data_IF_731366242064
#
_entry.id   IF_731366242064
#
_cell.length_a   1.000
_cell.length_b   1.000
_cell.length_c   1.000
_cell.angle_alpha   90.00
_cell.angle_beta   90.00
_cell.angle_gamma   90.00
#
_symmetry.space_group_name_H-M   'P 1'
#
loop_
_entity.id
_entity.type
_entity.pdbx_description
1 polymer ?
#
# COMPACT_ATOMS: atom_id res chain seq x y z
N UNK A 1 2.81 13.46 -4.96
CA UNK A 1 3.45 11.93 -4.85
C UNK A 1 3.08 10.72 -4.62
N UNK A 2 2.79 9.81 -5.60
CA UNK A 2 2.22 8.97 -5.73
C UNK A 2 3.19 7.64 -5.01
N UNK A 3 2.53 6.77 -4.92
CA UNK A 3 3.74 5.66 -4.04
C UNK A 3 2.89 4.10 -4.32
N UNK A 4 3.53 3.57 -5.28
CA UNK A 4 3.27 2.20 -6.16
C UNK A 4 4.14 0.54 -5.27
N UNK A 5 3.34 0.23 -5.00
CA UNK A 5 4.06 -1.39 -3.87
C UNK A 5 3.11 -2.22 -4.80
N UNK A 6 4.58 -3.70 -5.59
CA UNK A 6 3.86 -4.64 -6.28
C UNK A 6 4.55 -5.62 -5.58
N UNK A 7 3.42 -6.73 -5.23
CA UNK A 7 3.86 -7.46 -4.49
C UNK A 7 3.61 -9.30 -4.98
N UNK A 8 4.31 -10.34 -4.76
CA UNK A 8 3.43 -11.47 -4.82
C UNK A 8 3.42 -12.05 -3.59
N UNK A 9 2.20 -12.57 -3.40
CA UNK A 9 1.64 -13.46 -1.97
C UNK A 9 1.95 -14.97 -2.24
N UNK A 10 2.19 -15.46 -1.00
CA UNK A 10 2.60 -16.75 -0.52
C UNK A 10 0.81 -17.50 -1.11
N UNK A 11 1.05 -18.81 -2.25
CA UNK A 11 -0.23 -18.55 -3.21
C UNK A 11 -1.22 -19.31 -2.26
N UNK A 12 -2.71 -18.80 -2.25
CA UNK A 12 -4.32 -19.07 -1.74
C UNK A 12 -4.14 -18.17 -0.89
N UNK A 13 -3.22 -16.97 -0.82
CA UNK A 13 -3.46 -16.46 0.46
C UNK A 13 -4.11 -14.58 0.53
N UNK A 14 -4.88 -14.74 -0.54
CA UNK A 14 -4.82 -13.03 -0.99
C UNK A 14 -6.16 -12.72 0.27
N UNK A 15 -7.26 -13.49 0.16
CA UNK A 15 -8.39 -12.98 0.81
C UNK A 15 -8.17 -12.91 2.61
N UNK A 16 -7.15 -13.57 2.94
CA UNK A 16 -6.62 -13.66 4.25
C UNK A 16 -5.80 -12.55 4.74
N UNK A 17 -5.00 -11.49 3.50
CA UNK A 17 -4.01 -10.82 3.04
C UNK A 17 -4.66 -9.68 3.09
N UNK A 18 -5.93 -9.78 2.29
CA UNK A 18 -7.00 -8.29 1.97
C UNK A 18 -7.97 -8.10 3.78
N UNK A 19 -8.29 -8.91 4.25
CA UNK A 19 -8.84 -8.76 5.80
C UNK A 19 -7.72 -8.06 6.91
N UNK A 20 -6.61 -8.55 6.72
CA UNK A 20 -5.10 -8.38 7.39
C UNK A 20 -5.06 -6.85 6.61
N UNK A 21 -5.01 -6.36 6.02
CA UNK A 21 -4.61 -5.12 5.18
C UNK A 21 -5.60 -3.99 5.72
N UNK A 22 -7.00 -4.56 6.04
CA UNK A 22 -8.21 -3.64 6.20
C UNK A 22 -7.85 -3.69 7.36
N UNK A 23 -7.63 -4.60 8.47
CA UNK A 23 -7.41 -4.76 9.50
C UNK A 23 -6.85 -3.28 10.18
N UNK A 24 -5.70 -4.11 9.71
CA UNK A 24 -4.26 -2.73 9.84
C UNK A 24 -3.91 -1.41 9.77
N UNK A 25 -5.13 -1.08 8.50
CA UNK A 25 -4.90 0.35 8.03
C UNK A 25 -6.22 1.00 9.16
N UNK A 26 -7.14 0.14 9.62
CA UNK A 26 -7.97 0.67 10.52
C UNK A 26 -7.34 0.96 11.87
N UNK A 27 -6.27 0.54 12.08
CA UNK A 27 -5.61 0.28 13.42
C UNK A 27 -4.56 1.86 12.96
N UNK A 28 -3.95 1.58 12.03
CA UNK A 28 -2.79 2.65 11.77
C UNK A 28 -3.48 3.90 11.99
N UNK A 29 -4.95 4.21 11.61
CA UNK A 29 -5.68 5.04 11.63
C UNK A 29 -5.25 6.60 10.75
N UNK A 30 -5.39 7.95 11.11
CA UNK A 30 -4.98 8.47 9.57
C UNK A 30 -3.63 9.18 9.89
N UNK A 31 -3.28 8.94 8.73
CA UNK A 31 -1.26 9.34 8.40
C UNK A 31 -1.28 10.58 8.27
N UNK A 32 -0.43 11.50 8.75
CA UNK A 32 -0.28 12.89 8.17
C UNK A 32 0.11 13.28 6.65
N UNK A 33 -0.50 13.91 5.87
CA UNK A 33 0.01 13.58 4.51
C UNK A 33 -0.62 12.77 3.49
N UNK A 34 -1.40 11.99 4.14
CA UNK A 34 -2.14 10.73 3.58
C UNK A 34 -3.13 11.29 2.85
N UNK A 35 -3.59 11.50 1.18
CA UNK A 35 -4.51 11.76 0.50
C UNK A 35 -5.84 10.37 0.29
N UNK A 36 -5.07 9.48 0.20
CA UNK A 36 -6.16 8.36 -0.60
C UNK A 36 -4.99 7.20 -0.76
N UNK A 37 -5.40 6.01 -0.27
CA UNK A 37 -4.63 4.54 -0.45
C UNK A 37 -5.94 3.51 -1.04
N UNK A 38 -5.22 2.72 -2.44
CA UNK A 38 -5.98 1.62 -2.92
C UNK A 38 -5.18 0.41 -2.82
N UNK A 39 -5.96 -1.00 -2.51
CA UNK A 39 -5.68 -1.86 -2.30
C UNK A 39 -6.01 -2.82 -3.47
N UNK A 40 -5.14 -3.64 -4.74
CA UNK A 40 -5.89 -3.60 -5.81
C UNK A 40 -5.58 -5.05 -6.25
N UNK A 41 -6.12 -6.10 -6.43
CA UNK A 41 -5.77 -7.30 -6.97
C UNK A 41 -5.78 -7.31 -8.72
N UNK A 42 -4.55 -8.30 -8.44
CA UNK A 42 -3.84 -8.14 -9.95
C UNK A 42 -4.98 -9.04 -10.86
N UNK A 43 -5.90 -8.55 -11.94
CA UNK A 43 -6.33 -9.61 -12.95
C UNK A 43 -5.90 -10.92 -12.91
N UNK A 44 -4.67 -10.72 -13.47
CA UNK A 44 -3.87 -12.22 -14.29
C UNK A 44 -3.11 -13.02 -13.55
N UNK A 45 -3.12 -12.43 -12.20
CA UNK A 45 -2.55 -13.42 -11.25
C UNK A 45 -2.99 -13.50 -10.39
N UNK A 46 -3.69 -14.64 -9.13
CA UNK A 46 -4.67 -14.64 -8.43
C UNK A 46 -3.68 -14.56 -6.67
N UNK A 47 -2.15 -14.50 -6.88
CA UNK A 47 -1.51 -14.43 -5.76
C UNK A 47 -0.57 -13.21 -6.12
N UNK A 48 -1.20 -12.21 -6.74
CA UNK A 48 -0.27 -10.79 -7.15
C UNK A 48 -1.21 -9.47 -6.64
N UNK A 49 -0.82 -8.21 -6.48
CA UNK A 49 -1.81 -7.29 -5.83
C UNK A 49 -0.53 -5.67 -6.01
N UNK A 50 -1.14 -5.08 -5.58
CA UNK A 50 -0.84 -3.47 -5.84
C UNK A 50 -1.23 -2.93 -4.65
N UNK A 51 -0.40 -1.75 -3.63
CA UNK A 51 -1.13 -0.79 -2.74
C UNK A 51 -0.79 0.35 -3.29
N UNK A 52 -1.22 1.40 -3.85
CA UNK A 52 -1.08 2.68 -4.02
C UNK A 52 -1.56 3.35 -2.85
N UNK A 53 -0.66 4.27 -2.79
CA UNK A 53 -0.85 5.48 -1.58
C UNK A 53 -0.65 7.02 -2.64
N UNK A 54 -1.75 7.70 -2.57
CA UNK A 54 -1.22 9.28 -2.61
C UNK A 54 -0.79 10.20 -1.77
N UNK A 55 0.43 11.13 -1.70
CA UNK A 55 0.69 11.97 -0.50
C UNK A 55 0.87 13.02 -0.81
N UNK A 56 0.19 14.29 0.12
CA UNK A 56 0.84 15.64 -0.24
C UNK A 56 1.97 15.87 -0.60
N UNK A 57 3.44 15.29 -0.26
CA UNK A 57 4.38 15.59 -0.93
C UNK A 57 5.39 14.32 -0.68
N UNK A 58 6.23 14.91 -1.58
CA UNK A 58 7.71 13.79 -0.98
C UNK A 58 8.19 13.75 0.41
N UNK A 59 8.16 14.87 1.24
CA UNK A 59 8.55 14.57 2.81
C UNK A 59 7.51 13.59 3.50
N UNK A 60 5.91 13.87 3.42
CA UNK A 60 5.29 13.20 4.12
C UNK A 60 5.14 11.89 3.88
N UNK A 61 5.56 11.30 2.54
CA UNK A 61 5.51 10.02 1.93
C UNK A 61 7.11 9.46 2.85
N UNK A 62 8.13 10.46 2.69
CA UNK A 62 9.45 9.59 3.24
C UNK A 62 9.18 9.72 4.84
N UNK A 63 8.16 10.41 5.23
CA UNK A 63 8.24 10.58 6.38
C UNK A 63 7.46 9.12 7.26
N UNK A 64 6.72 8.82 6.15
CA UNK A 64 5.57 7.58 6.08
C UNK A 64 6.71 5.96 5.99
N UNK A 65 7.63 6.49 4.96
CA UNK A 65 8.32 4.98 5.07
C UNK A 65 9.28 5.08 6.31
N UNK A 66 10.06 5.97 6.64
CA UNK A 66 10.94 5.63 7.55
C UNK A 66 10.16 5.97 8.85
N UNK A 67 9.08 6.01 9.10
CA UNK A 67 8.21 5.76 11.01
C UNK A 67 7.69 4.76 11.24
N UNK A 68 7.34 4.89 12.67
CA UNK A 68 6.75 3.75 12.95
C UNK A 68 5.46 2.98 13.06
N UNK A 69 4.45 3.79 11.66
CA UNK A 69 3.61 3.32 11.88
C UNK A 69 3.59 2.08 10.89
N UNK A 70 4.54 2.07 9.33
CA UNK A 70 4.56 1.49 8.62
C UNK A 70 5.69 0.58 8.97
N UNK A 71 7.02 0.80 9.86
CA UNK A 71 7.99 -0.28 10.35
C UNK A 71 6.99 -1.36 11.87
N UNK A 72 6.82 -0.56 12.14
CA UNK A 72 6.14 -1.23 14.05
C UNK A 72 4.86 -2.20 13.75
N UNK A 73 4.02 -1.31 12.96
CA UNK A 73 2.70 -1.97 12.69
C UNK A 73 1.71 -2.26 11.58
N UNK A 74 2.22 -1.90 10.58
CA UNK A 74 1.93 -2.34 9.31
C UNK A 74 2.59 -3.32 8.82
N UNK A 75 4.16 -3.30 8.41
CA UNK A 75 4.97 -4.39 7.78
C UNK A 75 4.61 -5.70 8.66
N UNK A 76 4.91 -5.58 10.15
CA UNK A 76 4.87 -6.43 10.49
C UNK A 76 3.89 -7.79 10.72
N UNK A 77 2.61 -7.27 10.10
CA UNK A 77 1.07 -7.78 9.92
C UNK A 77 0.86 -8.01 8.31
N UNK A 78 1.48 -7.55 7.49
CA UNK A 78 1.51 -7.80 6.19
C UNK A 78 2.58 -8.66 5.75
N UNK A 79 3.73 -8.48 5.96
CA UNK A 79 5.29 -8.84 5.78
C UNK A 79 5.17 -10.57 5.53
N UNK A 80 4.58 -11.15 6.29
CA UNK A 80 4.51 -13.13 6.27
C UNK A 80 3.75 -13.41 4.99
N UNK A 81 2.67 -12.43 4.63
CA UNK A 81 2.35 -12.84 3.03
C UNK A 81 2.72 -12.67 2.19
N UNK A 82 3.94 -12.26 1.77
CA UNK A 82 4.60 -12.04 0.62
C UNK A 82 5.61 -13.35 0.55
N UNK A 83 5.53 -13.70 -1.01
CA UNK A 83 6.43 -14.70 -1.40
C UNK A 83 7.55 -14.20 -2.15
N UNK A 84 8.58 -13.77 -1.01
CA UNK A 84 9.91 -12.99 -1.44
C UNK A 84 9.68 -11.48 -1.45
N UNK A 85 10.65 -10.67 -2.14
CA UNK A 85 10.27 -9.47 -1.91
C UNK A 85 9.13 -9.01 -2.90
N UNK A 86 9.03 -7.56 -2.07
CA UNK A 86 7.97 -6.58 -3.26
C UNK A 86 8.88 -5.30 -3.71
N UNK A 87 8.23 -4.46 -4.81
CA UNK A 87 8.96 -3.68 -5.55
C UNK A 87 8.33 -2.44 -4.84
N UNK A 88 8.84 -1.41 -5.08
CA UNK A 88 8.22 0.28 -4.57
C UNK A 88 8.83 1.17 -5.75
N UNK A 89 7.70 2.29 -6.22
CA UNK A 89 7.94 2.93 -7.21
C UNK A 89 7.47 4.02 -6.70
N UNK A 90 8.21 5.25 -6.78
CA UNK A 90 7.50 6.38 -6.67
C UNK A 90 7.49 7.40 -7.45
N UNK A 91 6.53 8.03 -8.11
CA UNK A 91 6.45 8.71 -8.39
C UNK A 91 5.75 10.72 -8.42
N UNK A 92 6.35 11.94 -8.71
CA UNK A 92 5.56 12.90 -8.94
C UNK A 92 4.28 13.00 -9.79
N UNK A 93 3.16 13.56 -9.21
CA UNK A 93 1.84 13.44 -10.05
C UNK A 93 2.06 14.78 -10.99
N UNK A 94 1.97 14.46 -12.58
CA UNK A 94 2.31 15.34 -13.37
C UNK A 94 0.84 15.96 -13.94
N UNK A 95 0.02 15.55 -13.77
CA UNK A 95 -1.77 15.80 -14.57
C UNK A 95 -2.15 14.80 -13.57
N UNK A 96 -3.39 15.50 -12.85
CA UNK A 96 -4.72 14.81 -13.03
C UNK A 96 -6.16 15.10 -12.60
N UNK A 97 -6.94 13.99 -13.34
CA UNK A 97 -8.50 14.62 -13.23
C UNK A 97 -8.86 13.27 -12.99
N UNK A 98 -10.26 13.56 -12.56
CA UNK A 98 -11.41 13.12 -11.71
C UNK A 98 -12.76 12.74 -12.08
N UNK A 99 -13.18 12.07 -12.57
CA UNK A 99 -14.49 11.94 -13.00
C UNK A 99 -15.28 11.34 -12.36
N UNK A 100 -16.91 12.15 -12.59
CA UNK A 100 -17.79 11.22 -11.46
C UNK A 100 -18.52 10.27 -12.70
N UNK A 101 -18.73 9.49 -11.92
CA UNK A 101 -20.04 8.15 -12.85
C UNK A 101 -21.51 7.95 -12.75
#
# INVERSE_FOLDING_TARGET
>A
MLRIIHGKLKPGTWDSYERAYKDVMAKAGKIPGLRGRWLAHAVDDPDAGYTMSLWENEAAMRSYENGEILQTTILPRLKPFFSGDYTTTRGEVRFAEEFDQ
#
